data_IF_328163851641
#
_entry.id   IF_328163851641
#
_cell.length_a   1.000
_cell.length_b   1.000
_cell.length_c   1.000
_cell.angle_alpha   90.00
_cell.angle_beta   90.00
_cell.angle_gamma   90.00
#
_symmetry.space_group_name_H-M   'P 1'
#
loop_
_entity.id
_entity.type
_entity.pdbx_description
1 polymer ?
#
# COMPACT_ATOMS: atom_id res chain seq x y z
N UNK A 1 2.53 -6.40 22.51
CA UNK A 1 4.21 -6.49 21.73
C UNK A 1 4.41 -7.84 20.59
N UNK A 2 3.03 -8.79 20.59
CA UNK A 2 3.42 -9.91 19.48
C UNK A 2 3.07 -9.82 18.36
N UNK A 3 2.31 -9.11 17.77
CA UNK A 3 1.64 -8.96 16.32
C UNK A 3 2.50 -8.27 15.23
N UNK A 4 3.20 -7.38 15.84
CA UNK A 4 4.26 -6.65 15.16
C UNK A 4 5.53 -7.40 14.70
N UNK A 5 5.83 -8.42 14.96
CA UNK A 5 6.89 -9.27 15.40
C UNK A 5 6.13 -10.20 14.02
N UNK A 6 4.99 -10.81 14.26
CA UNK A 6 4.58 -11.70 12.96
C UNK A 6 3.72 -11.15 11.55
N UNK A 7 3.71 -9.99 11.64
CA UNK A 7 3.77 -9.25 10.59
C UNK A 7 4.88 -8.79 9.66
N UNK A 8 5.83 -8.60 10.76
CA UNK A 8 7.56 -8.50 10.50
C UNK A 8 7.75 -9.44 9.15
N UNK A 9 7.74 -10.75 10.27
CA UNK A 9 8.13 -11.82 9.92
C UNK A 9 7.08 -12.43 8.51
N UNK A 10 6.19 -12.43 8.17
CA UNK A 10 4.95 -12.96 7.32
C UNK A 10 5.77 -11.64 6.01
N UNK A 11 5.92 -10.70 6.18
CA UNK A 11 5.92 -9.57 4.97
C UNK A 11 7.62 -9.95 4.66
N UNK A 12 8.79 -10.19 5.65
CA UNK A 12 10.34 -11.04 5.23
C UNK A 12 9.99 -12.01 4.32
N UNK A 13 8.97 -13.09 4.49
CA UNK A 13 9.23 -14.59 4.13
C UNK A 13 8.39 -14.22 2.74
N UNK A 14 7.27 -13.34 2.58
CA UNK A 14 6.84 -13.20 1.46
C UNK A 14 7.94 -12.28 0.48
N UNK A 15 8.66 -11.40 1.04
CA UNK A 15 9.67 -10.86 0.00
C UNK A 15 10.53 -11.80 -0.27
N UNK A 16 11.14 -12.48 0.56
CA UNK A 16 12.15 -13.53 0.03
C UNK A 16 11.98 -14.97 -0.78
N UNK A 17 10.52 -15.07 -1.04
CA UNK A 17 9.85 -15.97 -2.36
C UNK A 17 10.12 -15.88 -3.20
N UNK A 18 10.67 -16.75 -4.13
CA UNK A 18 10.11 -16.67 -5.70
C UNK A 18 8.98 -16.16 -6.19
N UNK A 19 9.51 -15.02 -7.40
CA UNK A 19 7.98 -14.55 -8.33
C UNK A 19 6.81 -15.09 -8.14
N UNK A 20 6.76 -16.51 -8.86
CA UNK A 20 5.73 -17.69 -9.27
C UNK A 20 5.17 -17.97 -7.84
N UNK A 21 5.45 -17.84 -6.65
CA UNK A 21 5.38 -18.32 -5.54
C UNK A 21 4.95 -16.80 -5.01
N UNK A 22 5.56 -16.15 -4.89
CA UNK A 22 4.40 -14.78 -3.99
C UNK A 22 3.48 -14.17 -4.92
N UNK A 23 3.27 -14.03 -5.92
CA UNK A 23 2.19 -14.02 -6.87
C UNK A 23 0.63 -14.37 -6.26
N UNK A 24 0.57 -15.57 -6.48
CA UNK A 24 -0.61 -16.51 -5.97
C UNK A 24 -0.83 -16.05 -4.38
N UNK A 25 0.47 -16.25 -3.77
CA UNK A 25 0.25 -16.32 -2.32
C UNK A 25 -0.33 -14.91 -1.70
N UNK A 26 -0.08 -13.64 -2.13
CA UNK A 26 0.18 -11.92 -2.13
C UNK A 26 -2.16 -12.14 -2.62
N UNK A 27 -1.81 -12.80 -3.63
CA UNK A 27 -3.16 -13.09 -4.56
C UNK A 27 -4.59 -12.97 -3.17
N UNK A 28 -4.24 -14.51 -2.78
CA UNK A 28 -4.86 -15.53 -1.74
C UNK A 28 -4.83 -13.76 -0.77
N UNK A 29 -4.12 -13.90 -0.13
CA UNK A 29 -4.22 -12.33 1.37
C UNK A 29 -4.56 -11.51 0.79
N UNK A 30 -4.75 -11.03 -0.30
CA UNK A 30 -5.49 -9.73 -1.00
C UNK A 30 -7.41 -10.33 -1.30
N UNK A 31 -7.57 -11.53 -1.21
CA UNK A 31 -8.69 -12.14 -0.91
C UNK A 31 -9.48 -12.30 0.19
N UNK A 32 -8.62 -12.86 1.06
CA UNK A 32 -8.95 -12.70 2.48
C UNK A 32 -8.68 -11.25 3.00
N UNK A 33 -8.07 -10.43 2.74
CA UNK A 33 -8.22 -9.24 3.31
C UNK A 33 -9.56 -8.57 2.52
N UNK A 34 -10.23 -8.90 1.80
CA UNK A 34 -11.46 -8.02 1.33
C UNK A 34 -12.74 -8.90 1.74
N UNK A 35 -12.51 -10.28 2.56
CA UNK A 35 -13.55 -10.42 3.50
C UNK A 35 -13.46 -9.97 4.90
N UNK A 36 -12.33 -9.93 5.22
CA UNK A 36 -12.63 -8.87 6.68
C UNK A 36 -13.39 -7.93 6.88
N UNK A 37 -13.59 -7.85 8.66
CA UNK A 37 -14.21 -6.87 8.68
C UNK A 37 -13.49 -5.10 8.93
N UNK A 38 -14.13 -4.29 8.91
CA UNK A 38 -13.23 -2.97 9.00
C UNK A 38 -11.96 -2.67 9.92
N UNK A 39 -12.49 -3.28 11.07
CA UNK A 39 -11.51 -3.14 11.95
C UNK A 39 -10.10 -4.37 11.70
N UNK A 40 -10.64 -5.52 11.45
CA UNK A 40 -9.64 -6.35 11.08
C UNK A 40 -8.46 -5.75 9.92
N UNK A 41 -9.04 -5.01 8.78
CA UNK A 41 -8.44 -4.13 7.84
C UNK A 41 -7.54 -3.47 8.57
N UNK A 42 -8.59 -2.39 9.28
CA UNK A 42 -7.43 -1.08 9.78
C UNK A 42 -6.40 -1.78 10.20
N UNK A 43 -6.36 -3.02 11.31
CA UNK A 43 -5.59 -3.59 11.98
C UNK A 43 -4.45 -4.35 11.04
N UNK A 44 -5.22 -4.95 9.85
CA UNK A 44 -4.19 -5.33 8.89
C UNK A 44 -3.37 -4.64 8.19
N UNK A 45 -3.86 -3.42 8.13
CA UNK A 45 -3.09 -2.31 7.45
C UNK A 45 -1.92 -1.99 8.30
N UNK A 46 -1.77 -1.32 9.54
CA UNK A 46 -1.45 -0.93 10.66
C UNK A 46 -0.35 -1.34 10.85
N UNK A 47 -0.36 -3.18 10.67
CA UNK A 47 0.71 -4.26 10.99
C UNK A 47 1.56 -4.09 9.64
N UNK A 48 0.97 -4.03 8.53
CA UNK A 48 1.80 -4.02 7.49
C UNK A 48 2.77 -2.97 7.28
N UNK A 49 1.64 -1.78 7.86
CA UNK A 49 2.62 -0.48 7.76
C UNK A 49 4.05 -0.63 8.55
N UNK A 50 4.02 -1.06 9.62
CA UNK A 50 4.88 -1.10 10.91
C UNK A 50 5.85 -1.53 10.34
N UNK A 51 5.37 -3.21 9.93
CA UNK A 51 6.24 -3.73 9.65
C UNK A 51 7.28 -3.21 8.05
N UNK A 52 7.06 -2.66 7.35
CA UNK A 52 7.33 -1.69 6.12
C UNK A 52 8.45 -1.44 6.59
N UNK A 53 8.31 -0.44 7.96
CA UNK A 53 9.54 0.62 8.41
C UNK A 53 10.48 -0.43 9.37
N UNK A 54 10.67 -1.50 9.72
CA UNK A 54 11.57 -2.26 10.07
C UNK A 54 12.45 -3.03 8.67
N UNK A 55 11.78 -3.76 7.60
CA UNK A 55 12.68 -4.22 7.02
C UNK A 55 13.48 -3.81 5.90
N UNK A 56 14.15 -4.20 5.62
CA UNK A 56 15.32 -3.52 4.62
C UNK A 56 14.94 -3.43 2.63
N UNK A 57 14.58 -1.98 2.33
CA UNK A 57 13.86 -1.58 1.85
C UNK A 57 14.44 -2.24 0.21
N UNK A 58 15.33 -3.22 0.06
CA UNK A 58 15.08 -4.13 -1.24
C UNK A 58 15.11 -5.14 -1.35
N UNK A 59 14.29 -5.60 -0.21
CA UNK A 59 13.43 -6.87 0.28
C UNK A 59 11.75 -5.94 -0.07
N UNK A 60 11.98 -5.12 0.35
CA UNK A 60 9.90 -4.47 0.44
C UNK A 60 9.96 -4.15 -1.21
N UNK A 61 10.81 -3.56 -1.53
CA UNK A 61 10.65 -2.82 -2.47
C UNK A 61 10.22 -4.15 -3.78
N UNK A 62 10.89 -4.99 -3.54
CA UNK A 62 10.39 -6.45 -4.32
C UNK A 62 9.03 -7.10 -4.14
N UNK A 63 8.47 -7.11 -2.67
CA UNK A 63 7.51 -7.68 -2.32
C UNK A 63 5.97 -6.75 -2.48
N UNK A 64 6.57 -5.39 -2.51
CA UNK A 64 5.39 -4.12 -2.84
C UNK A 64 5.00 -4.15 -4.67
N UNK A 65 6.06 -4.24 -5.33
CA UNK A 65 6.25 -4.34 -6.82
C UNK A 65 5.36 -5.50 -7.36
N UNK A 66 5.23 -6.70 -6.48
CA UNK A 66 4.36 -7.63 -6.81
C UNK A 66 2.89 -7.51 -6.26
N UNK A 67 2.62 -6.95 -5.01
CA UNK A 67 1.62 -6.26 -4.22
C UNK A 67 0.95 -5.52 -5.51
N UNK A 68 1.77 -4.48 -6.29
CA UNK A 68 0.86 -3.53 -7.33
C UNK A 68 0.44 -4.30 -8.05
N UNK A 69 1.75 -5.20 -9.10
CA UNK A 69 1.14 -6.00 -10.33
C UNK A 69 -0.11 -6.63 -9.59
N UNK A 70 -0.25 -7.50 -8.62
CA UNK A 70 -1.37 -8.26 -8.26
C UNK A 70 -2.76 -7.50 -7.89
N UNK A 71 -2.86 -6.70 -6.91
CA UNK A 71 -3.61 -5.51 -7.01
C UNK A 71 -4.44 -4.97 -8.51
N UNK A 72 -3.48 -4.87 -9.74
CA UNK A 72 -4.16 -4.92 -10.24
C UNK A 72 -4.98 -6.07 -11.76
N UNK A 73 -4.91 -7.37 -10.78
CA UNK A 73 -5.86 -8.09 -11.83
C UNK A 73 -7.46 -7.75 -10.92
N UNK A 74 -7.44 -7.57 -9.70
CA UNK A 74 -8.43 -7.11 -9.22
C UNK A 74 -9.18 -6.32 -9.91
N UNK A 75 -10.60 -5.95 -10.06
CA UNK A 75 -11.22 -4.84 -10.26
C UNK A 75 -11.37 -3.46 -9.29
N UNK A 76 -11.73 -2.52 -10.52
CA UNK A 76 -11.81 -0.95 -9.95
C UNK A 76 -12.27 -0.77 -8.31
N UNK A 77 -12.83 -1.14 -7.83
CA UNK A 77 -13.73 -1.23 -6.68
C UNK A 77 -12.67 -2.10 -5.57
N UNK A 78 -12.38 -3.40 -5.65
CA UNK A 78 -11.14 -3.56 -4.84
C UNK A 78 -9.96 -2.77 -4.92
N UNK A 79 -9.51 -2.19 -5.47
CA UNK A 79 -8.12 -1.77 -5.81
C UNK A 79 -8.61 -0.24 -4.79
N UNK A 80 -9.73 0.76 -5.08
CA UNK A 80 -10.29 1.83 -4.31
C UNK A 80 -10.43 1.63 -2.90
N UNK A 81 -11.04 0.29 -2.44
CA UNK A 81 -11.16 -0.44 -1.11
C UNK A 81 -9.82 -0.48 -0.27
N UNK A 82 -9.10 -1.05 -1.18
CA UNK A 82 -7.48 -1.84 -0.78
C UNK A 82 -6.71 -0.34 -0.54
N UNK A 83 -6.50 0.98 -1.39
CA UNK A 83 -6.30 1.81 -1.38
C UNK A 83 -6.63 2.43 -0.57
N UNK A 84 -8.38 2.72 0.28
CA UNK A 84 -9.08 3.51 1.04
C UNK A 84 -8.31 2.97 2.29
N UNK A 85 -8.47 1.23 2.36
CA UNK A 85 -8.13 1.20 3.67
C UNK A 85 -6.39 2.09 4.24
N UNK A 86 -5.21 1.69 3.29
CA UNK A 86 -4.28 2.70 3.64
C UNK A 86 -4.40 4.18 4.27
N UNK A 87 -5.10 4.59 2.99
CA UNK A 87 -5.41 6.19 3.47
C UNK A 87 -6.09 6.51 4.55
N UNK A 88 -6.92 5.69 5.13
CA UNK A 88 -7.23 5.59 6.69
C UNK A 88 -6.69 5.72 7.71
N UNK A 89 -5.78 4.83 7.32
CA UNK A 89 -4.67 4.40 8.55
C UNK A 89 -3.37 5.80 8.21
N UNK A 90 -3.08 6.24 7.28
CA UNK A 90 -2.16 7.26 6.79
C UNK A 90 -2.68 8.59 7.31
N UNK A 91 -3.65 8.89 6.97
CA UNK A 91 -4.75 10.32 7.95
C UNK A 91 -5.08 10.56 9.89
N UNK A 92 -4.83 8.47 10.20
CA UNK A 92 -5.28 8.83 11.64
C UNK A 92 -3.75 8.63 11.99
N UNK A 93 -3.20 8.49 11.44
CA UNK A 93 -1.06 8.15 11.56
C UNK A 93 -0.34 9.06 11.14
N UNK A 94 -0.11 10.57 10.38
CA UNK A 94 0.60 10.75 9.61
C UNK A 94 1.93 10.32 9.40
N UNK A 95 2.60 10.45 10.61
CA UNK A 95 3.98 9.96 11.03
C UNK A 95 4.74 8.92 10.28
N UNK A 96 3.87 7.75 9.92
CA UNK A 96 4.15 6.46 9.22
C UNK A 96 4.72 7.23 8.47
N UNK A 97 3.99 8.22 7.11
CA UNK A 97 4.33 8.66 5.73
C UNK A 97 5.76 9.40 5.90
N UNK A 98 6.06 9.60 7.28
CA UNK A 98 7.42 10.77 7.08
C UNK A 98 8.53 9.70 7.21
N UNK A 99 8.11 8.36 7.90
CA UNK A 99 9.41 7.55 7.89
C UNK A 99 9.64 6.32 7.36
N UNK A 100 8.65 6.30 5.75
CA UNK A 100 8.62 5.36 5.02
C UNK A 100 9.57 6.72 3.88
N UNK A 101 10.20 5.46 2.90
CA UNK A 101 10.84 5.80 1.87
C UNK A 101 9.85 5.90 0.42
N UNK A 102 9.39 7.29 0.85
CA UNK A 102 8.72 7.27 -0.42
C UNK A 102 8.76 7.40 -1.55
N UNK A 103 9.96 8.01 -1.79
CA UNK A 103 11.07 8.55 -2.96
C UNK A 103 11.53 6.48 -3.86
N UNK A 104 11.44 5.44 -2.95
CA UNK A 104 12.20 4.18 -3.25
C UNK A 104 10.69 3.97 -3.75
N UNK A 105 10.02 3.78 -2.99
CA UNK A 105 8.20 3.30 -3.42
C UNK A 105 7.76 3.77 -4.70
N UNK A 106 7.79 5.30 -5.09
CA UNK A 106 7.49 5.65 -5.99
C UNK A 106 8.94 5.39 -7.59
N UNK A 107 9.82 4.89 -7.01
CA UNK A 107 10.71 4.74 -8.01
C UNK A 107 10.40 3.20 -8.41
N UNK A 108 9.38 2.36 -7.40
CA UNK A 108 9.00 0.91 -7.58
C UNK A 108 8.22 0.76 -8.31
N UNK A 109 6.80 2.21 -7.80
CA UNK A 109 5.43 2.36 -8.89
C UNK A 109 6.15 2.28 -10.54
N UNK A 110 7.44 3.38 -10.46
CA UNK A 110 7.80 4.31 -11.63
C UNK A 110 8.34 2.79 -12.93
N UNK A 111 8.23 1.70 -12.13
CA UNK A 111 9.08 0.49 -12.81
C UNK A 111 8.28 -0.48 -13.44
N UNK A 112 6.84 -0.09 -12.87
CA UNK A 112 5.43 -0.88 -13.49
C UNK A 112 5.49 -0.58 -15.10
N UNK A 113 4.81 -1.49 -15.57
CA UNK A 113 3.97 -1.38 -16.83
C UNK A 113 3.26 -0.49 -16.95
N UNK A 114 3.07 0.61 -18.12
CA UNK A 114 2.20 1.51 -18.51
C UNK A 114 0.81 1.69 -17.96
N UNK A 115 0.26 -0.15 -18.45
CA UNK A 115 -1.40 -0.16 -18.08
C UNK A 115 -1.33 -0.04 -16.37
N UNK A 116 -0.15 -0.68 -15.88
CA UNK A 116 -0.36 -1.18 -14.64
C UNK A 116 -0.82 0.14 -13.80
N UNK A 117 0.82 0.88 -14.23
CA UNK A 117 0.54 2.82 -13.76
C UNK A 117 -0.83 3.50 -13.40
N UNK A 118 -1.20 3.47 -14.98
CA UNK A 118 -2.57 3.79 -15.29
C UNK A 118 -3.48 3.06 -14.52
N UNK A 119 -3.80 2.16 -14.28
CA UNK A 119 -4.76 1.36 -13.51
C UNK A 119 -4.97 1.64 -12.05
N UNK A 120 -3.85 2.15 -11.17
CA UNK A 120 -3.54 2.15 -10.44
C UNK A 120 -3.81 3.57 -10.23
N UNK A 121 -3.30 4.74 -10.70
CA UNK A 121 -3.90 5.82 -10.65
C UNK A 121 -4.78 6.40 -10.90
N UNK A 122 -5.64 5.98 -11.78
CA UNK A 122 -6.81 5.88 -11.60
C UNK A 122 -8.05 5.59 -10.50
N UNK A 123 -7.43 4.42 -10.00
CA UNK A 123 -8.02 3.99 -8.44
C UNK A 123 -7.75 4.88 -7.34
N UNK A 124 -6.39 5.58 -7.86
CA UNK A 124 -6.17 6.29 -6.44
C UNK A 124 -6.87 7.63 -6.84
N UNK A 125 -6.68 8.43 -7.80
CA UNK A 125 -7.63 9.93 -7.96
C UNK A 125 -8.47 9.53 -7.89
N UNK A 126 -9.82 8.99 -8.71
CA UNK A 126 -10.97 8.48 -7.74
C UNK A 126 -11.62 7.97 -6.42
N UNK A 127 -10.41 7.78 -5.73
CA UNK A 127 -10.93 7.91 -4.28
C UNK A 127 -10.24 9.02 -3.78
N UNK A 128 -9.21 10.05 -4.21
CA UNK A 128 -8.73 10.91 -3.45
C UNK A 128 -10.06 12.29 -3.75
N UNK A 129 -10.28 12.24 -5.01
CA UNK A 129 -11.55 13.09 -4.90
C UNK A 129 -12.62 12.65 -4.52
N UNK A 130 -12.70 11.77 -3.22
CA UNK A 130 -14.11 11.38 -3.07
C UNK A 130 -13.54 11.89 -1.23
N UNK A 131 -12.63 12.19 -1.01
CA UNK A 131 -12.22 12.49 0.34
C UNK A 131 -12.21 13.85 0.59
N UNK A 132 -13.42 14.01 2.00
CA UNK A 132 -13.51 15.67 2.28
C UNK A 132 -12.28 16.33 2.84
N UNK A 133 -12.57 17.29 2.14
CA UNK A 133 -11.56 18.47 2.86
C UNK A 133 -10.43 18.57 3.58
N UNK A 134 -11.12 18.43 5.01
CA UNK A 134 -10.14 17.69 5.89
C UNK A 134 -9.44 16.68 5.78
N UNK A 135 -9.72 15.19 5.68
CA UNK A 135 -8.99 14.68 4.85
C UNK A 135 -7.51 14.66 4.15
N UNK A 136 -8.46 15.30 3.00
CA UNK A 136 -7.35 15.99 2.05
C UNK A 136 -5.92 16.82 2.36
N UNK A 137 -6.60 17.81 3.52
CA UNK A 137 -5.44 18.77 3.22
C UNK A 137 -4.55 17.96 4.66
N UNK A 138 -4.69 16.98 5.33
CA UNK A 138 -3.80 16.03 6.56
C UNK A 138 -3.10 15.10 5.44
N UNK A 139 -3.87 14.66 4.36
CA UNK A 139 -2.88 13.88 3.13
C UNK A 139 -1.75 14.81 2.81
N UNK A 140 -1.73 15.92 2.03
CA UNK A 140 -1.28 16.72 1.46
C UNK A 140 -0.14 17.37 2.55
N UNK A 141 -0.21 17.36 3.99
CA UNK A 141 0.51 17.77 4.69
C UNK A 141 1.62 16.71 5.13
N UNK A 142 1.42 15.27 4.85
CA UNK A 142 1.27 13.96 5.42
C UNK A 142 2.86 13.80 4.18
N UNK A 143 2.40 13.69 3.11
CA UNK A 143 3.07 13.31 1.89
C UNK A 143 4.08 14.40 1.14
N UNK A 144 5.26 13.87 1.17
CA UNK A 144 6.28 14.43 0.43
C UNK A 144 5.72 15.06 -1.19
N UNK A 145 6.42 16.40 -1.23
CA UNK A 145 5.91 16.90 -2.75
C UNK A 145 6.21 16.45 -4.22
N UNK A 146 7.19 15.23 -3.94
CA UNK A 146 7.16 14.62 -5.27
C UNK A 146 5.96 13.52 -5.54
N UNK A 147 5.72 13.08 -3.87
CA UNK A 147 4.51 12.39 -4.17
C UNK A 147 3.10 13.07 -4.41
N UNK A 148 3.43 14.63 -4.06
CA UNK A 148 2.04 15.04 -4.23
C UNK A 148 1.81 15.05 -5.87
N UNK A 149 2.84 15.58 -6.81
CA UNK A 149 2.84 15.73 -8.05
C UNK A 149 1.94 14.70 -8.69
N UNK A 150 2.61 12.92 -8.10
CA UNK A 150 2.22 12.11 -9.09
C UNK A 150 0.47 11.97 -8.64
N UNK A 151 0.24 12.19 -7.26
CA UNK A 151 -1.32 12.14 -6.79
C UNK A 151 -1.84 13.05 -7.10
N UNK A 152 -1.65 14.32 -8.30
CA UNK A 152 -2.41 15.27 -8.13
C UNK A 152 -3.17 15.94 -7.14
N UNK A 153 -2.37 15.78 -5.85
CA UNK A 153 -2.71 16.53 -4.35
C UNK A 153 -2.65 18.27 -4.44
#
# INVERSE_FOLDING_TARGET
MSDTNIAGNIIQILAGLPEFLRKPMLKNRLIEFFSLPEDEKKETITNALNAALTIDFNILSNLVKTWMEVLCEFDEEKRRAMFGAYLNVIIASPDIIAELNIDGLLSVFNALSDQNKQLLQKSLHSLLNTLASDGRAKLVNAVPENARKILDL
#
